data_IF_164464668510
#
_entry.id   IF_164464668510
#
_cell.length_a   1.000
_cell.length_b   1.000
_cell.length_c   1.000
_cell.angle_alpha   90.00
_cell.angle_beta   90.00
_cell.angle_gamma   90.00
#
_symmetry.space_group_name_H-M   'P 1'
#
loop_
_entity.id
_entity.type
_entity.pdbx_description
1 polymer ?
#
# COMPACT_ATOMS: atom_id res chain seq x y z
N UNK A 1 -7.21 -20.72 17.32
CA UNK A 1 -6.71 -21.70 15.43
C UNK A 1 -6.68 -22.67 15.57
N UNK A 2 -5.85 -23.41 16.06
CA UNK A 2 -5.65 -24.94 15.53
C UNK A 2 -6.72 -25.96 16.43
N UNK A 3 -7.23 -25.54 17.95
CA UNK A 3 -8.52 -25.87 18.23
C UNK A 3 -9.59 -25.79 17.40
N UNK A 4 -9.76 -24.61 16.73
CA UNK A 4 -10.99 -24.25 15.66
C UNK A 4 -11.03 -25.33 14.36
N UNK A 5 -9.04 -25.90 13.90
CA UNK A 5 -9.09 -26.10 13.33
C UNK A 5 -9.38 -27.76 12.99
N UNK A 6 -9.04 -28.55 14.41
CA UNK A 6 -9.55 -29.62 14.56
C UNK A 6 -11.39 -29.64 15.62
N UNK A 7 -11.50 -28.51 15.32
CA UNK A 7 -13.05 -28.33 15.23
C UNK A 7 -13.80 -28.48 13.93
N UNK A 8 -13.31 -28.44 12.82
CA UNK A 8 -13.81 -28.07 11.49
C UNK A 8 -13.19 -29.26 10.34
N UNK A 9 -12.31 -29.74 10.93
CA UNK A 9 -11.94 -30.84 10.13
C UNK A 9 -11.45 -31.78 10.91
N UNK A 10 -11.73 -33.46 10.11
CA UNK A 10 -11.88 -34.62 10.81
C UNK A 10 -10.45 -34.66 10.82
N UNK A 11 -9.94 -36.04 12.26
CA UNK A 11 -8.40 -35.79 12.34
C UNK A 11 -7.64 -36.55 11.38
N UNK A 12 -8.78 -37.19 10.12
CA UNK A 12 -8.03 -38.33 9.09
C UNK A 12 -7.72 -37.19 8.15
N UNK A 13 -8.67 -36.37 8.06
CA UNK A 13 -7.80 -35.25 6.96
C UNK A 13 -6.77 -34.41 7.14
N UNK A 14 -6.39 -33.91 8.36
CA UNK A 14 -5.28 -33.38 8.94
C UNK A 14 -4.65 -33.78 8.73
N UNK A 15 -3.94 -35.41 9.29
CA UNK A 15 -3.01 -36.79 9.05
C UNK A 15 -2.54 -36.21 7.67
N UNK A 16 -3.27 -36.04 7.02
CA UNK A 16 -2.49 -36.49 5.51
C UNK A 16 -2.26 -34.91 4.92
N UNK A 17 -2.01 -33.64 5.45
CA UNK A 17 -0.95 -32.82 5.47
C UNK A 17 0.01 -32.98 5.92
N UNK A 18 1.25 -32.63 5.28
CA UNK A 18 2.38 -33.01 5.63
C UNK A 18 3.11 -32.31 6.73
N UNK A 19 2.46 -30.50 6.49
CA UNK A 19 2.60 -29.51 7.21
C UNK A 19 1.38 -28.32 7.25
N UNK A 20 1.22 -27.76 8.16
CA UNK A 20 0.45 -26.90 8.70
C UNK A 20 1.00 -25.36 8.80
N UNK A 21 1.03 -24.96 7.97
CA UNK A 21 1.85 -23.30 7.87
C UNK A 21 0.69 -22.15 8.48
N UNK A 22 1.17 -21.63 9.81
CA UNK A 22 0.63 -20.45 10.49
C UNK A 22 0.70 -18.83 9.78
N UNK A 23 0.32 -18.74 9.55
CA UNK A 23 0.50 -16.78 9.05
C UNK A 23 -0.10 -16.27 10.20
N UNK A 24 1.19 -15.08 10.54
CA UNK A 24 0.94 -14.41 11.70
C UNK A 24 0.28 -12.79 11.15
N UNK A 25 -0.66 -12.45 12.06
CA UNK A 25 -0.90 -11.16 11.78
C UNK A 25 -0.67 -9.96 11.59
N UNK A 26 -0.82 -9.32 10.59
CA UNK A 26 0.61 -8.43 9.74
C UNK A 26 0.57 -7.34 11.21
N UNK A 27 1.60 -7.05 11.20
CA UNK A 27 1.88 -5.79 12.53
C UNK A 27 1.70 -4.44 11.67
N UNK A 28 1.74 -3.06 12.10
CA UNK A 28 2.16 -2.00 11.87
C UNK A 28 3.34 -1.73 10.76
N UNK A 29 4.04 -2.23 11.33
CA UNK A 29 5.80 -2.09 10.31
C UNK A 29 5.62 -3.13 8.97
N UNK A 30 5.11 -4.31 9.72
CA UNK A 30 4.66 -5.17 8.11
C UNK A 30 3.87 -4.08 6.88
N UNK A 31 3.21 -3.34 7.38
CA UNK A 31 2.13 -2.37 6.70
C UNK A 31 3.06 -1.57 5.76
N UNK A 32 3.68 -1.02 7.04
CA UNK A 32 4.88 0.22 6.48
C UNK A 32 5.69 -0.31 5.23
N UNK A 33 6.03 -1.55 4.89
CA UNK A 33 6.69 -1.82 4.12
C UNK A 33 6.14 -2.88 3.01
N UNK A 34 4.65 -3.01 3.52
CA UNK A 34 3.96 -3.30 2.02
C UNK A 34 3.60 -1.87 1.45
N UNK A 35 3.46 -0.59 2.34
CA UNK A 35 3.68 0.49 1.22
C UNK A 35 4.26 0.78 0.27
N UNK A 36 5.70 0.50 1.05
CA UNK A 36 7.06 0.94 0.36
C UNK A 36 7.25 0.25 -0.75
N UNK A 37 6.80 -1.43 -0.98
CA UNK A 37 6.99 -2.19 -2.13
C UNK A 37 5.72 -1.61 -3.03
N UNK A 38 4.55 -1.27 -2.30
CA UNK A 38 3.74 -0.44 -3.65
C UNK A 38 4.36 0.38 -4.29
N UNK A 39 4.57 1.41 -3.49
CA UNK A 39 4.91 3.19 -4.12
C UNK A 39 6.27 2.33 -5.15
N UNK A 40 7.04 1.45 -4.74
CA UNK A 40 8.08 0.97 -5.69
C UNK A 40 7.39 0.44 -7.02
N UNK A 41 6.74 -0.01 -6.81
CA UNK A 41 5.71 -0.98 -8.40
C UNK A 41 5.34 0.10 -8.65
N UNK A 42 4.47 1.23 -8.01
CA UNK A 42 4.08 2.38 -8.49
C UNK A 42 5.35 3.07 -9.39
N UNK A 43 6.46 3.71 -8.88
CA UNK A 43 7.47 3.96 -9.78
C UNK A 43 7.95 3.34 -10.96
N UNK A 44 8.27 2.06 -10.52
CA UNK A 44 8.57 0.97 -11.69
C UNK A 44 7.60 1.90 -13.05
N UNK A 45 6.15 1.98 -13.10
CA UNK A 45 5.96 2.22 -14.00
C UNK A 45 5.86 3.22 -14.58
N UNK A 46 5.93 4.60 -13.46
CA UNK A 46 5.74 5.58 -13.87
C UNK A 46 7.55 5.90 -14.51
N UNK A 47 8.55 5.11 -14.36
CA UNK A 47 9.92 5.22 -15.22
C UNK A 47 9.99 5.43 -16.13
N UNK A 48 9.40 5.13 -17.33
CA UNK A 48 9.24 4.80 -18.57
C UNK A 48 8.63 6.45 -18.96
N UNK A 49 8.29 6.72 -17.86
CA UNK A 49 8.06 8.74 -17.70
C UNK A 49 8.95 9.98 -17.39
N UNK A 50 9.79 8.90 -16.94
CA UNK A 50 10.83 9.71 -15.95
C UNK A 50 10.54 10.51 -14.92
N UNK A 51 8.80 10.32 -14.73
CA UNK A 51 8.63 10.70 -13.56
C UNK A 51 8.19 9.97 -12.06
N UNK A 52 8.98 10.39 -10.82
CA UNK A 52 9.25 10.06 -9.57
C UNK A 52 7.39 10.27 -8.41
N UNK A 53 7.34 9.54 -8.12
CA UNK A 53 6.63 9.24 -7.06
C UNK A 53 6.28 9.11 -5.70
N UNK A 54 6.94 9.79 -4.92
CA UNK A 54 7.15 10.29 -3.49
C UNK A 54 6.15 10.19 -2.06
N UNK A 55 6.03 9.55 -0.86
CA UNK A 55 4.96 10.06 0.16
C UNK A 55 5.64 10.67 1.63
N UNK A 56 5.30 11.58 1.90
CA UNK A 56 5.75 12.26 2.53
C UNK A 56 5.33 11.58 4.38
N UNK A 57 6.91 10.99 5.12
CA UNK A 57 6.14 10.60 6.60
C UNK A 57 5.11 10.26 6.70
N UNK A 58 4.13 11.33 6.53
CA UNK A 58 2.90 12.06 7.65
C UNK A 58 1.86 11.02 6.34
N UNK A 59 1.96 11.27 5.17
CA UNK A 59 1.13 10.66 4.11
C UNK A 59 0.88 9.38 4.34
N UNK A 60 2.77 8.94 4.92
CA UNK A 60 2.81 7.09 4.41
C UNK A 60 2.15 6.68 5.82
N UNK A 61 1.76 7.59 6.92
CA UNK A 61 1.74 6.84 8.72
C UNK A 61 0.11 7.30 8.76
N UNK A 62 -0.60 8.48 7.54
CA UNK A 62 -1.65 8.38 7.61
C UNK A 62 -2.39 7.27 6.40
N UNK A 63 -1.36 6.53 5.41
CA UNK A 63 -2.47 5.73 5.12
C UNK A 63 -2.52 4.27 6.04
N UNK A 64 -1.30 4.25 6.75
CA UNK A 64 -1.01 2.70 7.43
C UNK A 64 -1.79 2.54 8.38
N UNK A 65 -2.43 3.75 9.05
CA UNK A 65 -3.71 3.82 9.95
C UNK A 65 -5.17 3.82 9.61
N UNK A 66 -5.35 4.36 8.13
CA UNK A 66 -6.29 4.38 7.43
C UNK A 66 -6.60 2.87 6.80
N UNK A 67 -5.48 2.09 6.23
CA UNK A 67 -5.52 0.70 5.29
C UNK A 67 -4.89 -0.28 6.01
N UNK A 68 -5.14 -0.14 7.82
CA UNK A 68 -4.70 -1.16 8.23
C UNK A 68 -6.28 -1.86 9.04
N UNK A 69 -6.77 -3.10 8.68
CA UNK A 69 -8.02 -3.34 9.35
C UNK A 69 -7.23 -4.67 9.88
N UNK A 70 -7.33 -5.01 11.27
CA UNK A 70 -7.11 -6.78 11.70
C UNK A 70 -7.24 -7.70 11.04
N UNK A 71 -9.22 -7.74 10.58
CA UNK A 71 -9.77 -8.83 10.47
C UNK A 71 -9.16 -8.98 8.88
N UNK A 72 -9.51 -7.64 8.23
CA UNK A 72 -9.21 -8.03 6.69
C UNK A 72 -7.24 -7.51 5.93
N UNK A 73 -6.75 -7.47 6.88
CA UNK A 73 -4.80 -7.02 7.03
C UNK A 73 -5.13 -5.75 5.23
N UNK A 74 -3.98 -5.98 5.09
CA UNK A 74 -3.40 -5.52 4.16
C UNK A 74 -4.57 -4.88 2.61
N UNK A 75 -5.42 -5.91 2.78
CA UNK A 75 -6.09 -5.84 1.54
C UNK A 75 -6.93 -4.51 1.55
N UNK A 76 -7.50 -3.84 2.45
CA UNK A 76 -7.91 -2.32 2.13
C UNK A 76 -6.86 -1.37 1.72
N UNK A 77 -5.82 -1.75 2.69
CA UNK A 77 -4.78 -0.68 1.95
C UNK A 77 -4.63 -0.88 0.70
N UNK A 78 -4.11 -1.44 -0.04
CA UNK A 78 -4.28 -1.32 -1.28
C UNK A 78 -5.06 -0.55 -1.98
N UNK A 79 -6.59 -1.10 -1.99
CA UNK A 79 -7.53 -0.12 -2.40
C UNK A 79 -7.29 1.17 -2.07
N UNK A 80 -6.90 1.23 -0.90
CA UNK A 80 -6.87 2.80 -0.28
C UNK A 80 -5.96 3.74 -0.90
N UNK A 81 -4.58 3.23 -1.52
CA UNK A 81 -3.70 3.41 -2.12
C UNK A 81 -3.69 3.86 -3.18
N UNK A 82 -4.45 3.02 -4.13
CA UNK A 82 -5.28 3.06 -5.99
C UNK A 82 -5.89 4.11 -5.68
N UNK A 83 -7.10 4.59 -4.72
CA UNK A 83 -8.04 5.68 -4.96
C UNK A 83 -7.46 6.78 -4.63
N UNK A 84 -6.31 7.00 -3.46
CA UNK A 84 -6.00 8.61 -2.99
C UNK A 84 -4.48 8.54 -3.14
N UNK A 85 -3.64 7.51 -3.80
CA UNK A 85 -2.13 8.03 -4.11
C UNK A 85 -2.14 7.57 -5.81
N UNK A 86 -2.69 6.86 -6.37
CA UNK A 86 -2.20 6.89 -7.61
C UNK A 86 -3.43 7.41 -8.46
N UNK A 87 -4.32 7.90 -7.85
CA UNK A 87 -5.88 8.74 -8.82
C UNK A 87 -5.01 10.48 -8.91
N UNK A 88 -4.59 10.70 -7.78
CA UNK A 88 -4.34 12.06 -7.38
C UNK A 88 -2.48 12.04 -8.26
N UNK A 89 -1.71 11.13 -8.37
CA UNK A 89 -1.05 10.97 -8.86
C UNK A 89 -1.39 11.55 -10.57
N UNK A 90 -2.12 10.20 -11.20
CA UNK A 90 -2.87 10.30 -12.66
C UNK A 90 -3.52 12.04 -12.71
N UNK A 91 -3.76 12.41 -11.69
CA UNK A 91 -4.67 13.79 -11.99
C UNK A 91 -3.63 14.34 -12.13
N UNK A 92 -2.13 14.29 -11.58
CA UNK A 92 -1.63 15.41 -11.77
C UNK A 92 -0.96 15.02 -12.97
N UNK A 93 -0.58 14.04 -13.68
CA UNK A 93 -0.17 13.87 -15.06
C UNK A 93 -0.62 14.78 -15.93
N UNK A 94 -2.01 14.12 -15.82
CA UNK A 94 -3.62 14.48 -17.19
C UNK A 94 -4.00 16.28 -17.15
N UNK A 95 -3.58 17.10 -15.66
CA UNK A 95 -3.36 18.02 -16.02
C UNK A 95 -2.33 18.69 -16.49
N UNK A 96 -1.29 18.16 -16.85
CA UNK A 96 -0.35 18.46 -17.72
C UNK A 96 1.13 19.65 -16.47
N UNK A 97 0.71 19.36 -15.53
CA UNK A 97 1.64 19.91 -14.22
C UNK A 97 2.72 19.51 -13.46
N UNK A 98 3.07 18.76 -14.78
CA UNK A 98 4.19 17.07 -14.24
C UNK A 98 4.80 17.09 -15.66
N UNK A 99 6.37 17.19 -15.61
CA UNK A 99 6.98 17.35 -16.87
C UNK A 99 8.19 15.87 -16.16
N UNK A 100 8.60 15.38 -17.37
CA UNK A 100 9.51 14.73 -17.37
C UNK A 100 10.41 15.28 -16.75
N UNK A 101 11.25 14.12 -15.53
CA UNK A 101 12.33 14.07 -14.37
C UNK A 101 11.73 14.97 -13.02
N UNK A 102 10.15 15.58 -12.96
CA UNK A 102 9.21 15.69 -11.95
C UNK A 102 9.55 14.57 -10.73
N UNK A 103 9.13 15.22 -10.09
CA UNK A 103 8.30 14.42 -8.49
C UNK A 103 7.33 14.67 -8.21
N UNK A 104 6.31 14.19 -7.88
CA UNK A 104 4.95 14.02 -7.65
C UNK A 104 5.26 13.27 -6.23
N UNK A 105 4.88 15.04 -4.87
CA UNK A 105 5.12 14.28 -3.59
C UNK A 105 3.54 14.68 -3.20
N UNK A 106 3.23 13.29 -2.64
CA UNK A 106 1.71 12.94 -1.54
C UNK A 106 2.21 13.08 -0.47
N UNK A 107 1.47 14.27 0.37
CA UNK A 107 1.51 14.80 1.32
C UNK A 107 0.16 14.89 2.32
N UNK A 108 0.25 15.10 3.73
CA UNK A 108 -1.25 15.43 4.13
C UNK A 108 -1.62 17.06 4.12
N UNK A 109 -2.53 17.26 3.92
CA UNK A 109 -3.06 19.09 3.81
C UNK A 109 -4.49 18.63 4.36
N UNK A 110 -4.75 19.66 5.65
CA UNK A 110 -6.40 19.53 6.31
C UNK A 110 -6.76 18.18 6.62
N UNK A 111 -5.73 17.09 6.99
CA UNK A 111 -6.05 15.81 7.16
C UNK A 111 -6.65 15.12 5.99
N UNK A 112 -6.34 15.70 4.67
CA UNK A 112 -6.39 14.70 3.81
C UNK A 112 -5.05 14.37 2.74
N UNK A 113 -5.10 13.83 1.73
CA UNK A 113 -3.99 13.36 1.03
C UNK A 113 -4.20 14.42 -0.21
N UNK A 114 -3.10 15.01 -0.62
CA UNK A 114 -2.67 15.95 -1.28
C UNK A 114 -1.22 16.17 -2.49
N UNK A 115 -1.76 16.41 -3.31
CA UNK A 115 -0.53 16.01 -4.59
C UNK A 115 0.32 17.57 -4.77
N UNK A 116 1.71 17.53 -4.72
CA UNK A 116 2.56 18.76 -5.23
C UNK A 116 3.68 18.16 -6.27
N UNK A 117 3.94 19.37 -6.98
CA UNK A 117 4.89 18.78 -7.83
C UNK A 117 6.33 19.75 -7.79
N UNK A 118 7.51 18.81 -7.24
CA UNK A 118 8.27 19.09 -7.01
C UNK A 118 9.07 19.43 -8.68
N UNK A 119 9.64 20.32 -8.77
CA UNK A 119 10.13 20.41 -10.29
C UNK A 119 11.31 20.64 -9.71
N UNK A 120 12.27 20.13 -10.87
CA UNK A 120 13.76 19.81 -10.92
C UNK A 120 13.90 21.11 -11.75
N UNK A 121 14.87 21.75 -11.12
CA UNK A 121 15.61 23.27 -11.61
C UNK A 121 16.56 22.96 -12.88
#
# INVERSE_FOLDING_TARGET
VMNDLRAHFRPEFLNRLDEIIMFKPLTKENIGNIVDLMMADLNRRLADQEIRLELTDEAKSYIIDGGYDPVYGARPLKRFLQKNVETLAARMILSGNVQTEDTIVIGLKDGKLAAEVMKVE
#
